data_IF_139725021547
#
_entry.id   IF_139725021547
#
_cell.length_a   1.000
_cell.length_b   1.000
_cell.length_c   1.000
_cell.angle_alpha   90.00
_cell.angle_beta   90.00
_cell.angle_gamma   90.00
#
_symmetry.space_group_name_H-M   'P 1'
#
loop_
_entity.id
_entity.type
_entity.pdbx_description
1 polymer ?
#
# COMPACT_ATOMS: atom_id res chain seq x y z
N UNK A 1 -1.77 -1.87 31.13
CA UNK A 1 -3.02 -1.67 30.62
C UNK A 1 -3.23 -1.71 29.04
N UNK A 2 -4.19 -1.86 29.05
CA UNK A 2 -4.03 -2.21 26.92
C UNK A 2 -4.82 -1.10 26.53
N UNK A 3 -4.55 -0.76 25.13
CA UNK A 3 -5.09 0.61 24.44
C UNK A 3 -6.53 0.79 24.98
N UNK A 4 -7.43 -0.01 24.89
CA UNK A 4 -8.83 0.26 24.99
C UNK A 4 -9.14 0.98 26.51
N UNK A 5 -8.67 0.10 27.31
CA UNK A 5 -8.56 0.60 29.03
C UNK A 5 -8.09 2.08 28.75
N UNK A 6 -6.97 2.11 28.51
CA UNK A 6 -6.40 3.79 28.34
C UNK A 6 -7.78 4.44 27.00
N UNK A 7 -8.47 4.26 26.41
CA UNK A 7 -9.19 4.96 25.60
C UNK A 7 -10.37 5.33 26.55
N UNK A 8 -10.79 4.30 27.47
CA UNK A 8 -11.72 4.24 28.13
C UNK A 8 -11.18 5.29 29.81
N UNK A 9 -10.32 5.08 30.11
CA UNK A 9 -10.25 6.20 30.91
C UNK A 9 -9.42 7.07 30.33
N UNK A 10 -9.29 7.99 29.40
CA UNK A 10 -9.59 9.47 29.02
C UNK A 10 -10.41 9.55 28.53
N UNK A 11 -11.44 9.19 28.08
CA UNK A 11 -12.62 9.20 28.12
C UNK A 11 -13.93 9.63 29.41
N UNK A 12 -13.46 8.64 30.77
CA UNK A 12 -13.86 8.98 31.68
C UNK A 12 -13.36 10.14 32.10
N UNK A 13 -11.65 10.67 32.07
CA UNK A 13 -11.25 11.82 32.53
C UNK A 13 -11.97 12.63 31.81
N UNK A 14 -12.51 12.78 30.48
CA UNK A 14 -12.61 14.06 29.97
C UNK A 14 -14.51 14.60 30.35
N UNK A 15 -14.98 13.29 30.79
CA UNK A 15 -16.30 13.33 31.18
C UNK A 15 -16.47 13.86 33.16
N UNK A 16 -15.70 13.64 33.75
CA UNK A 16 -15.88 14.18 34.99
C UNK A 16 -15.05 15.46 35.00
N UNK A 17 -14.00 15.54 34.55
CA UNK A 17 -12.77 17.28 34.36
C UNK A 17 -13.84 18.43 33.75
N UNK A 18 -14.48 17.78 32.75
CA UNK A 18 -15.26 18.90 31.57
C UNK A 18 -16.40 18.54 31.44
N UNK A 19 -17.36 18.11 32.27
CA UNK A 19 -18.53 18.25 32.23
C UNK A 19 -19.35 18.92 31.06
N UNK A 20 -19.07 20.28 31.08
CA UNK A 20 -19.77 21.60 30.19
C UNK A 20 -19.13 21.79 28.69
N UNK A 21 -18.16 20.27 28.51
CA UNK A 21 -17.55 20.48 27.06
C UNK A 21 -19.00 19.63 25.86
N UNK A 22 -19.36 20.53 24.97
CA UNK A 22 -20.11 19.76 23.87
C UNK A 22 -19.59 18.70 22.94
N UNK A 23 -20.08 17.48 22.97
CA UNK A 23 -20.47 16.38 22.21
C UNK A 23 -18.70 16.95 21.03
N UNK A 24 -19.03 16.97 20.21
CA UNK A 24 -17.82 17.70 19.22
C UNK A 24 -16.35 17.93 19.93
N UNK A 25 -16.21 18.63 20.85
CA UNK A 25 -15.36 19.18 21.63
C UNK A 25 -14.66 18.33 22.23
N UNK A 26 -15.35 18.01 23.14
CA UNK A 26 -14.92 16.22 23.96
C UNK A 26 -14.38 15.05 23.12
N UNK A 27 -14.93 14.91 22.27
CA UNK A 27 -14.96 14.06 20.75
C UNK A 27 -13.13 14.17 20.80
N UNK A 28 -12.81 15.72 20.25
CA UNK A 28 -11.44 16.07 19.71
C UNK A 28 -10.52 15.87 20.76
N UNK A 29 -11.15 16.62 21.99
CA UNK A 29 -10.40 16.91 22.70
C UNK A 29 -9.47 15.27 23.41
N UNK A 30 -10.25 14.02 23.39
CA UNK A 30 -10.37 12.43 24.23
C UNK A 30 -9.32 12.35 22.53
N UNK A 31 -9.85 12.32 21.30
CA UNK A 31 -8.92 12.13 20.20
C UNK A 31 -7.00 12.38 20.37
N UNK A 32 -7.15 13.63 20.99
CA UNK A 32 -5.53 14.27 20.67
C UNK A 32 -5.13 13.49 22.19
N UNK A 33 -5.60 13.77 23.30
CA UNK A 33 -5.17 12.65 24.26
C UNK A 33 -4.60 11.82 24.54
N UNK A 34 -5.60 11.05 23.69
CA UNK A 34 -5.70 9.28 23.57
C UNK A 34 -4.18 8.92 22.37
N UNK A 35 -4.15 10.28 21.33
CA UNK A 35 -3.00 10.08 20.48
C UNK A 35 -1.67 10.18 21.51
N UNK A 36 -1.71 11.19 21.80
CA UNK A 36 -0.50 11.70 22.64
C UNK A 36 -0.29 10.77 23.42
N UNK A 37 -0.92 9.98 24.84
CA UNK A 37 -0.69 9.28 25.66
C UNK A 37 0.00 7.72 24.91
N UNK A 38 -0.51 7.71 23.64
CA UNK A 38 -0.43 6.60 22.73
C UNK A 38 1.14 6.12 22.00
N UNK A 39 1.55 7.95 21.56
CA UNK A 39 2.91 8.48 20.55
C UNK A 39 3.63 8.23 21.85
N UNK A 40 3.62 8.66 22.92
CA UNK A 40 4.65 9.22 24.39
C UNK A 40 4.58 8.34 25.30
N UNK A 41 4.44 7.15 25.10
CA UNK A 41 3.78 6.15 26.06
C UNK A 41 3.81 6.63 27.65
N UNK A 42 2.74 7.46 27.89
CA UNK A 42 2.59 7.92 29.21
C UNK A 42 1.35 6.95 29.78
N UNK A 43 2.04 7.20 31.30
CA UNK A 43 1.16 6.01 31.87
C UNK A 43 0.24 6.75 33.10
N UNK A 44 0.04 8.19 32.84
CA UNK A 44 -0.87 9.12 33.35
C UNK A 44 -1.51 10.05 32.37
N UNK A 45 -2.37 10.97 32.86
CA UNK A 45 -3.03 12.37 32.47
C UNK A 45 -2.88 13.70 32.63
N UNK A 46 -2.02 13.58 33.54
CA UNK A 46 -1.45 14.99 34.61
C UNK A 46 -1.38 16.16 33.67
N UNK A 47 -0.81 16.06 32.17
CA UNK A 47 -0.11 17.02 31.31
C UNK A 47 -2.11 17.07 30.58
N UNK A 48 -3.26 16.88 31.20
CA UNK A 48 -4.38 17.45 31.26
C UNK A 48 -4.76 18.23 31.69
N UNK A 49 -4.45 18.23 32.85
CA UNK A 49 -4.44 19.22 34.29
C UNK A 49 -4.00 21.02 34.02
N UNK A 50 -4.38 21.00 34.34
CA UNK A 50 -4.48 22.96 34.77
C UNK A 50 -5.47 24.31 34.55
N UNK A 51 -5.46 25.08 34.44
CA UNK A 51 -6.49 26.34 34.23
C UNK A 51 -6.72 26.96 32.43
N UNK A 52 -7.67 26.44 32.26
CA UNK A 52 -7.60 27.02 30.48
C UNK A 52 -8.91 28.56 30.32
N UNK A 53 -8.47 29.45 29.10
CA UNK A 53 -9.50 30.49 29.39
C UNK A 53 -10.12 29.55 28.55
N UNK A 54 -10.23 29.21 27.65
CA UNK A 54 -10.95 28.02 26.56
C UNK A 54 -11.06 27.01 25.90
N UNK A 55 -11.78 26.41 25.26
CA UNK A 55 -11.22 25.12 24.88
C UNK A 55 -10.55 25.19 23.66
N UNK A 56 -10.61 26.37 22.70
CA UNK A 56 -9.70 26.67 21.83
C UNK A 56 -7.77 26.59 22.17
N UNK A 57 -7.90 27.03 23.12
CA UNK A 57 -6.90 27.10 23.92
C UNK A 57 -5.99 25.97 24.66
N UNK A 58 -7.26 25.71 25.07
CA UNK A 58 -6.78 23.93 25.38
C UNK A 58 -6.47 22.93 24.24
N UNK A 59 -7.29 23.39 23.05
CA UNK A 59 -7.38 22.43 22.08
C UNK A 59 -5.86 22.62 20.94
N UNK A 60 -5.28 24.15 21.16
CA UNK A 60 -4.06 24.38 20.67
C UNK A 60 -3.25 24.02 21.63
N UNK A 61 -2.97 23.86 22.59
CA UNK A 61 -1.83 23.55 23.51
C UNK A 61 -1.96 21.57 22.79
N UNK A 62 -3.11 20.73 22.66
CA UNK A 62 -2.98 19.68 23.11
C UNK A 62 -2.55 19.31 21.38
N UNK A 63 -2.65 20.73 20.28
CA UNK A 63 -2.35 20.20 18.94
C UNK A 63 -0.83 20.40 18.65
N UNK A 64 -0.55 21.52 19.47
CA UNK A 64 0.92 22.01 20.10
C UNK A 64 2.36 20.78 20.77
N UNK A 65 1.44 19.28 21.54
CA UNK A 65 1.93 18.52 21.52
C UNK A 65 1.83 17.48 20.95
N UNK A 66 0.56 17.32 20.13
CA UNK A 66 0.32 16.49 19.25
C UNK A 66 1.26 16.10 17.88
N UNK A 67 1.33 17.54 17.40
CA UNK A 67 2.15 17.78 15.98
C UNK A 67 2.88 18.60 15.99
N UNK A 68 4.51 18.93 16.53
CA UNK A 68 5.40 20.15 16.90
C UNK A 68 5.76 21.17 15.65
N UNK A 69 5.75 20.26 14.89
CA UNK A 69 6.42 20.74 13.93
C UNK A 69 5.20 21.60 12.72
N UNK A 70 3.89 20.84 13.11
CA UNK A 70 3.18 21.97 11.67
C UNK A 70 2.02 22.67 12.69
N UNK A 71 2.37 22.41 14.13
CA UNK A 71 1.24 23.48 15.09
C UNK A 71 1.81 24.62 14.78
N UNK A 72 0.82 25.90 14.80
CA UNK A 72 0.92 27.08 14.55
C UNK A 72 1.70 27.65 12.84
N UNK A 73 2.20 27.14 12.26
CA UNK A 73 2.23 26.87 10.63
C UNK A 73 1.13 26.24 9.71
N UNK A 74 0.36 25.34 10.07
CA UNK A 74 -0.97 24.82 9.58
C UNK A 74 -2.27 25.75 10.20
N UNK A 75 -3.13 25.45 9.15
CA UNK A 75 -4.84 25.86 9.42
C UNK A 75 -5.21 24.85 10.29
N UNK A 76 -5.91 24.89 10.74
CA UNK A 76 -6.81 24.34 11.53
C UNK A 76 -7.27 23.09 11.15
N UNK A 77 -8.27 23.27 10.26
CA UNK A 77 -8.71 22.45 9.12
C UNK A 77 -8.12 21.69 8.59
N UNK A 78 -6.89 21.11 8.20
CA UNK A 78 -5.55 20.32 8.03
C UNK A 78 -5.49 19.37 9.26
N UNK A 79 -5.96 19.43 10.13
CA UNK A 79 -5.84 18.34 11.44
C UNK A 79 -6.54 17.48 11.38
N UNK A 80 -6.22 16.20 10.75
CA UNK A 80 -8.03 15.48 11.20
C UNK A 80 -8.11 14.65 11.51
N UNK A 81 -9.30 14.75 12.73
CA UNK A 81 -9.61 14.30 14.20
C UNK A 81 -10.67 13.85 14.46
N UNK A 82 -10.77 12.38 13.79
CA UNK A 82 -12.19 11.76 13.26
C UNK A 82 -12.67 11.38 14.71
N UNK A 83 -13.57 10.92 15.26
CA UNK A 83 -13.99 10.19 16.13
C UNK A 83 -13.31 8.46 16.21
N UNK A 84 -12.34 8.65 17.31
CA UNK A 84 -12.12 7.42 17.92
C UNK A 84 -12.94 6.24 18.65
N UNK A 85 -13.37 5.29 17.35
CA UNK A 85 -14.38 4.08 17.94
C UNK A 85 -13.43 2.75 17.76
N UNK A 86 -12.68 1.89 18.79
CA UNK A 86 -11.63 0.90 18.88
C UNK A 86 -12.74 -0.25 19.33
N UNK A 87 -12.99 -0.75 18.60
CA UNK A 87 -13.39 -2.09 18.95
C UNK A 87 -12.55 -3.84 18.64
N UNK A 88 -12.22 -4.45 19.84
CA UNK A 88 -11.93 -5.56 19.66
C UNK A 88 -12.04 -6.86 18.71
N UNK A 89 -12.85 -6.58 18.26
CA UNK A 89 -13.31 -7.78 17.32
C UNK A 89 -12.75 -7.39 16.01
N UNK A 90 -12.03 -6.27 15.70
CA UNK A 90 -11.53 -5.85 14.71
C UNK A 90 -10.11 -5.95 14.42
N UNK A 91 -9.53 -6.18 15.50
CA UNK A 91 -7.84 -6.36 15.84
C UNK A 91 -7.54 -7.40 14.83
N UNK A 92 -6.75 -7.39 14.15
CA UNK A 92 -5.59 -8.71 13.31
C UNK A 92 -5.82 -9.61 14.22
N UNK A 93 -5.46 -10.52 13.94
CA UNK A 93 -4.68 -12.03 14.67
C UNK A 93 -4.27 -12.53 13.76
N UNK A 94 -2.70 -12.86 13.67
CA UNK A 94 -2.06 -13.47 12.50
C UNK A 94 -2.86 -15.01 12.14
N UNK A 95 -3.22 -15.35 11.32
CA UNK A 95 -3.55 -16.70 10.50
C UNK A 95 -2.25 -17.34 9.98
N UNK A 96 -1.63 -18.24 10.25
CA UNK A 96 -0.16 -18.61 9.33
C UNK A 96 -0.68 -19.15 7.81
N UNK A 97 -0.04 -18.81 6.38
CA UNK A 97 -0.15 -19.53 5.23
C UNK A 97 -0.37 -18.45 4.34
N UNK A 98 -0.60 -18.73 3.10
CA UNK A 98 -1.03 -18.36 2.02
C UNK A 98 -2.98 -18.64 1.76
N UNK A 99 -3.35 -17.73 0.68
CA UNK A 99 -4.90 -17.86 0.94
C UNK A 99 -5.40 -19.39 0.70
N UNK A 100 -6.08 -19.88 1.80
CA UNK A 100 -6.38 -20.92 1.48
C UNK A 100 -8.41 -21.03 1.48
N UNK A 101 -8.80 -20.61 0.40
CA UNK A 101 -10.31 -19.77 0.40
C UNK A 101 -11.07 -21.84 0.59
N UNK A 102 -11.51 -21.62 1.50
CA UNK A 102 -13.31 -22.44 1.95
C UNK A 102 -14.34 -22.20 0.72
N UNK A 103 -14.45 -20.60 0.32
CA UNK A 103 -15.44 -20.41 -0.67
C UNK A 103 -15.20 -19.95 -2.05
N UNK A 104 -15.43 -20.70 -3.08
CA UNK A 104 -15.13 -19.93 -4.17
C UNK A 104 -16.69 -20.05 -5.22
N UNK A 105 -17.18 -18.67 -5.04
CA UNK A 105 -18.10 -17.95 -6.12
C UNK A 105 -17.53 -17.89 -7.45
N UNK A 106 -18.55 -18.49 -8.52
CA UNK A 106 -18.19 -17.96 -9.80
C UNK A 106 -19.27 -17.68 -10.72
N UNK A 107 -19.39 -16.34 -11.28
CA UNK A 107 -20.18 -16.52 -12.06
C UNK A 107 -20.54 -17.52 -13.61
N UNK A 108 -21.58 -17.70 -13.95
CA UNK A 108 -21.84 -18.97 -15.06
C UNK A 108 -21.05 -18.73 -16.11
N UNK A 109 -20.29 -17.40 -16.51
CA UNK A 109 -19.57 -17.39 -17.60
C UNK A 109 -17.89 -17.67 -17.03
N UNK A 110 -17.57 -17.65 -15.77
CA UNK A 110 -16.51 -18.73 -15.22
C UNK A 110 -16.46 -19.89 -15.52
N UNK A 111 -17.67 -20.92 -15.56
CA UNK A 111 -17.66 -22.53 -15.39
C UNK A 111 -16.65 -23.18 -16.28
N UNK A 112 -15.88 -24.17 -16.18
CA UNK A 112 -15.15 -24.63 -17.31
C UNK A 112 -14.06 -23.64 -17.90
N UNK A 113 -13.56 -22.45 -16.91
CA UNK A 113 -12.69 -22.23 -17.66
C UNK A 113 -11.09 -23.01 -16.79
N UNK A 114 -10.29 -22.54 -17.46
CA UNK A 114 -8.32 -22.91 -17.11
C UNK A 114 -8.83 -22.33 -15.68
N UNK A 115 -9.30 -21.38 -15.09
CA UNK A 115 -8.85 -20.74 -13.62
C UNK A 115 -9.56 -21.59 -12.93
N UNK A 116 -10.97 -21.90 -13.40
CA UNK A 116 -11.99 -22.86 -12.61
C UNK A 116 -11.54 -23.80 -12.27
N UNK A 117 -11.35 -24.69 -13.06
CA UNK A 117 -10.43 -25.94 -13.22
C UNK A 117 -9.26 -26.34 -12.94
N UNK A 118 -8.56 -25.34 -12.28
CA UNK A 118 -7.14 -25.13 -11.84
C UNK A 118 -7.57 -25.27 -10.35
N UNK A 119 -8.47 -24.03 -10.19
CA UNK A 119 -8.67 -23.69 -8.26
C UNK A 119 -9.43 -25.57 -7.89
N UNK A 120 -10.27 -25.96 -8.79
CA UNK A 120 -10.85 -27.06 -8.46
C UNK A 120 -9.93 -28.36 -7.98
N UNK A 121 -8.83 -28.42 -8.78
CA UNK A 121 -7.93 -29.29 -8.54
C UNK A 121 -6.48 -28.84 -7.15
N UNK A 122 -6.50 -27.50 -7.39
CA UNK A 122 -5.73 -27.18 -5.64
C UNK A 122 -6.86 -26.96 -4.67
N UNK A 123 -7.92 -26.72 -4.55
CA UNK A 123 -8.90 -27.14 -3.39
C UNK A 123 -10.12 -27.95 -3.65
N UNK A 124 -10.01 -29.09 -3.53
CA UNK A 124 -11.13 -30.40 -3.64
C UNK A 124 -12.20 -29.96 -3.30
N UNK A 125 -11.53 -29.51 -1.43
CA UNK A 125 -12.58 -29.09 -0.44
C UNK A 125 -13.33 -28.33 -0.02
N UNK A 126 -13.46 -27.25 -0.86
CA UNK A 126 -13.64 -26.14 -1.24
C UNK A 126 -15.48 -26.05 -1.62
N UNK A 127 -15.76 -25.44 -0.77
CA UNK A 127 -17.56 -25.20 -1.57
C UNK A 127 -17.42 -24.00 -2.80
N UNK A 128 -17.76 -24.41 -4.19
CA UNK A 128 -18.09 -24.12 -5.08
C UNK A 128 -19.23 -24.03 -5.36
N UNK A 129 -19.84 -22.00 -5.38
CA UNK A 129 -21.06 -22.14 -5.58
C UNK A 129 -21.21 -20.84 -7.49
N UNK A 130 -22.06 -21.01 -7.99
CA UNK A 130 -22.87 -20.49 -9.10
C UNK A 130 -23.39 -19.58 -8.39
N UNK A 131 -23.13 -17.95 -8.59
CA UNK A 131 -23.76 -16.64 -8.25
C UNK A 131 -24.22 -16.20 -9.29
N UNK A 132 -25.03 -15.06 -9.17
CA UNK A 132 -25.67 -14.47 -10.49
C UNK A 132 -24.40 -13.22 -10.99
N UNK A 133 -24.18 -12.34 -10.28
CA UNK A 133 -23.23 -11.43 -10.44
C UNK A 133 -22.19 -10.91 -9.79
N UNK A 134 -20.91 -10.56 -9.67
CA UNK A 134 -20.19 -10.23 -8.55
C UNK A 134 -20.53 -9.11 -7.55
N UNK A 135 -21.76 -8.23 -8.59
CA UNK A 135 -22.08 -6.66 -7.59
C UNK A 135 -23.06 -7.07 -6.37
N UNK A 136 -23.89 -8.65 -6.46
CA UNK A 136 -24.78 -8.72 -5.52
C UNK A 136 -23.81 -8.94 -4.41
N UNK A 137 -22.70 -8.72 -4.51
CA UNK A 137 -22.18 -8.99 -3.46
C UNK A 137 -21.23 -7.46 -2.72
N UNK A 138 -21.26 -6.72 -3.65
CA UNK A 138 -20.68 -5.43 -3.38
C UNK A 138 -21.33 -5.11 -2.24
N UNK A 139 -20.77 -3.77 -1.57
CA UNK A 139 -21.42 -3.25 -0.32
C UNK A 139 -20.52 -2.20 -0.07
N UNK A 140 -21.04 -1.44 1.52
CA UNK A 140 -19.89 -0.43 1.69
C UNK A 140 -19.28 -1.30 2.76
N UNK A 141 -17.64 -0.72 2.86
CA UNK A 141 -16.06 -1.19 3.18
C UNK A 141 -17.06 -1.67 4.92
N UNK A 142 -16.75 -2.84 5.27
CA UNK A 142 -16.83 -3.34 6.18
C UNK A 142 -15.89 -4.40 6.76
N UNK A 143 -15.51 -3.71 7.92
CA UNK A 143 -14.03 -4.27 8.77
C UNK A 143 -13.78 -5.99 8.61
N UNK A 144 -14.98 -6.71 9.31
CA UNK A 144 -15.16 -8.11 9.61
C UNK A 144 -14.97 -8.88 8.14
N UNK A 145 -15.99 -8.03 7.26
CA UNK A 145 -15.67 -8.60 6.01
C UNK A 145 -14.42 -8.56 5.15
N UNK A 146 -14.00 -7.46 5.78
CA UNK A 146 -12.64 -6.95 5.06
C UNK A 146 -10.96 -8.41 5.69
N UNK A 147 -11.63 -8.23 7.15
CA UNK A 147 -10.29 -9.42 7.44
C UNK A 147 -11.03 -11.03 7.34
N UNK A 148 -12.12 -11.38 6.65
CA UNK A 148 -12.42 -12.73 6.37
C UNK A 148 -12.12 -13.13 5.17
N UNK A 149 -11.51 -11.88 4.01
CA UNK A 149 -11.52 -11.83 2.33
C UNK A 149 -10.30 -12.82 1.91
N UNK A 150 -9.56 -13.34 2.78
CA UNK A 150 -8.91 -14.40 2.22
C UNK A 150 -9.61 -16.12 2.56
N UNK A 151 -10.57 -15.98 3.22
CA UNK A 151 -11.50 -17.70 3.01
C UNK A 151 -12.29 -17.23 1.36
N UNK A 152 -12.29 -16.45 0.58
CA UNK A 152 -13.37 -16.30 -0.05
C UNK A 152 -12.82 -15.92 -1.72
N UNK A 153 -13.14 -17.09 -2.53
CA UNK A 153 -12.78 -15.98 -3.87
C UNK A 153 -13.82 -15.93 -5.13
N UNK A 154 -13.78 -14.73 -5.44
CA UNK A 154 -15.11 -14.73 -6.60
C UNK A 154 -14.21 -14.68 -8.34
N UNK A 155 -14.83 -15.64 -8.87
CA UNK A 155 -14.57 -16.14 -10.05
C UNK A 155 -14.97 -15.43 -11.71
N UNK A 156 -14.86 -13.69 -12.23
CA UNK A 156 -15.71 -13.68 -12.94
C UNK A 156 -15.29 -13.34 -14.28
N UNK A 157 -16.19 -13.09 -15.03
CA UNK A 157 -15.53 -12.77 -16.36
C UNK A 157 -15.26 -11.12 -17.24
N UNK A 158 -14.02 -10.77 -16.59
CA UNK A 158 -13.94 -9.04 -17.04
C UNK A 158 -14.42 -8.94 -18.17
N UNK A 159 -14.90 -7.13 -18.15
CA UNK A 159 -15.85 -6.99 -19.33
C UNK A 159 -15.30 -5.58 -19.96
N UNK A 160 -14.42 -4.70 -18.70
CA UNK A 160 -14.70 -3.24 -19.31
C UNK A 160 -13.07 -2.53 -18.87
N UNK A 161 -12.81 -3.33 -17.35
CA UNK A 161 -11.86 -3.08 -17.01
C UNK A 161 -10.22 -3.40 -16.87
N UNK A 162 -9.89 -3.57 -18.35
CA UNK A 162 -8.72 -4.27 -18.92
C UNK A 162 -7.56 -3.74 -18.15
N UNK A 163 -7.48 -2.79 -18.99
CA UNK A 163 -6.36 -1.51 -19.17
C UNK A 163 -6.51 -0.34 -19.08
N UNK A 164 -6.29 0.37 -17.59
CA UNK A 164 -6.04 1.73 -17.73
C UNK A 164 -5.58 2.46 -17.23
N UNK A 165 -5.01 3.86 -17.36
CA UNK A 165 -4.07 5.09 -17.03
C UNK A 165 -3.94 4.48 -15.22
N UNK A 166 -2.68 4.58 -14.53
CA UNK A 166 -2.88 4.57 -13.39
C UNK A 166 -3.18 5.95 -13.08
N UNK A 167 -4.32 5.79 -11.85
CA UNK A 167 -5.05 7.21 -11.62
C UNK A 167 -4.30 7.71 -10.62
N UNK A 168 -3.42 8.52 -11.02
CA UNK A 168 -2.81 9.22 -10.20
C UNK A 168 -3.59 10.34 -10.02
N UNK A 169 -3.32 11.04 -8.45
CA UNK A 169 -3.89 11.84 -7.91
C UNK A 169 -3.66 13.35 -8.33
N UNK A 170 -5.00 14.17 -8.83
CA UNK A 170 -4.92 15.48 -9.27
C UNK A 170 -4.31 15.86 -8.54
N UNK A 171 -2.97 17.21 -9.40
CA UNK A 171 -2.06 17.80 -9.18
C UNK A 171 -0.71 17.05 -8.45
N UNK A 172 -0.73 16.01 -8.93
CA UNK A 172 0.85 15.19 -8.91
C UNK A 172 1.21 14.91 -10.25
N UNK A 173 2.71 15.01 -10.46
CA UNK A 173 3.17 14.14 -11.44
C UNK A 173 2.79 12.94 -11.96
N UNK A 174 2.23 13.13 -13.36
CA UNK A 174 2.23 11.11 -13.67
C UNK A 174 3.16 10.85 -14.34
N UNK A 175 3.12 9.42 -13.71
CA UNK A 175 4.07 8.38 -14.05
C UNK A 175 4.06 7.62 -15.22
N UNK A 176 2.79 8.14 -16.13
CA UNK A 176 2.39 7.84 -17.54
C UNK A 176 2.44 5.92 -17.26
N UNK A 177 2.12 5.50 -15.89
CA UNK A 177 2.08 3.75 -16.12
C UNK A 177 0.70 3.64 -15.80
N UNK A 178 0.46 2.73 -16.77
CA UNK A 178 -0.84 1.60 -17.03
C UNK A 178 -1.23 0.62 -16.44
N UNK A 179 -2.21 -0.02 -15.33
CA UNK A 179 -2.56 -1.13 -15.23
C UNK A 179 -3.37 -2.08 -15.60
N UNK A 180 -2.59 -2.94 -15.49
CA UNK A 180 -3.15 -4.27 -15.96
C UNK A 180 -3.98 -4.73 -15.09
N UNK A 181 -5.63 -4.85 -14.80
CA UNK A 181 -6.14 -5.26 -14.08
C UNK A 181 -6.51 -6.63 -13.52
N UNK A 182 -5.24 -7.04 -13.08
CA UNK A 182 -5.58 -9.07 -13.35
C UNK A 182 -6.50 -9.32 -11.78
N UNK A 183 -7.15 -8.24 -10.99
CA UNK A 183 -8.35 -8.64 -10.03
C UNK A 183 -7.97 -7.72 -8.87
N UNK A 184 -8.94 -8.23 -7.71
CA UNK A 184 -9.09 -7.45 -6.73
C UNK A 184 -8.90 -7.91 -5.37
N UNK A 185 -8.25 -7.10 -4.49
CA UNK A 185 -7.76 -7.28 -3.16
C UNK A 185 -6.67 -8.46 -3.34
N UNK A 186 -5.74 -8.85 -1.86
CA UNK A 186 -4.84 -9.21 -1.53
C UNK A 186 -4.71 -9.58 -0.49
N UNK A 187 -3.87 -11.21 -0.88
CA UNK A 187 -3.52 -11.88 0.75
C UNK A 187 -2.92 -11.41 1.79
N UNK A 188 -1.92 -10.55 1.45
CA UNK A 188 -1.53 -9.48 2.36
C UNK A 188 -2.07 -8.82 3.24
N UNK A 189 -1.85 -8.80 4.93
CA UNK A 189 -2.29 -7.93 5.92
C UNK A 189 -1.57 -6.48 6.29
N UNK A 190 -0.83 -6.02 5.17
CA UNK A 190 0.29 -4.75 5.68
C UNK A 190 -0.88 -4.03 6.37
N UNK A 191 -0.30 -3.22 7.66
CA UNK A 191 -1.20 -2.55 8.65
C UNK A 191 -1.14 -1.36 7.51
N UNK A 192 -0.65 -0.25 6.76
CA UNK A 192 -0.60 0.78 5.63
C UNK A 192 -1.28 0.56 4.47
N UNK A 193 -1.65 -1.00 3.87
CA UNK A 193 -2.54 -1.24 2.85
C UNK A 193 -3.73 -0.02 2.66
N UNK A 194 -3.69 0.50 1.00
CA UNK A 194 -4.55 1.52 0.97
C UNK A 194 -5.84 0.75 0.87
N UNK A 195 -5.91 -0.76 0.46
CA UNK A 195 -7.27 -1.20 0.17
C UNK A 195 -7.89 -1.68 1.13
N UNK A 196 -7.33 -1.42 2.68
CA UNK A 196 -8.30 -1.15 3.56
C UNK A 196 -9.46 0.16 3.89
N UNK A 197 -9.25 0.96 2.77
CA UNK A 197 -10.33 1.99 2.52
C UNK A 197 -10.72 1.97 1.07
N UNK A 198 -10.51 1.07 -0.01
CA UNK A 198 -11.50 0.14 -1.34
C UNK A 198 -11.77 -0.35 -1.41
N UNK A 199 -11.63 -1.95 -0.65
CA UNK A 199 -11.77 -2.99 -1.14
C UNK A 199 -13.43 -3.05 -0.30
N UNK A 200 -14.33 -3.31 -1.25
CA UNK A 200 -16.46 -3.02 -1.13
C UNK A 200 -16.86 -4.79 -1.71
N UNK A 201 -15.68 -5.55 -1.78
CA UNK A 201 -16.58 -7.10 -1.67
C UNK A 201 -15.72 -8.36 -0.69
N UNK A 202 -16.56 -9.54 -0.17
CA UNK A 202 -15.53 -9.94 1.13
C UNK A 202 -14.76 -10.85 0.48
N UNK A 203 -14.33 -10.90 -0.55
CA UNK A 203 -13.07 -11.55 -1.05
C UNK A 203 -12.16 -11.00 -2.15
N UNK A 204 -11.15 -12.15 -2.66
CA UNK A 204 -10.03 -11.93 -3.63
C UNK A 204 -11.16 -12.08 -4.69
N UNK A 205 -11.27 -11.28 -5.76
CA UNK A 205 -11.20 -10.90 -7.02
C UNK A 205 -10.42 -11.60 -8.17
N UNK A 206 -10.78 -12.79 -8.84
CA UNK A 206 -10.05 -12.97 -10.41
C UNK A 206 -10.53 -13.18 -11.16
N UNK A 207 -10.40 -12.29 -12.86
CA UNK A 207 -10.72 -12.60 -13.81
C UNK A 207 -10.56 -14.15 -14.58
N UNK A 208 -11.04 -14.64 -15.07
CA UNK A 208 -10.99 -16.15 -15.81
C UNK A 208 -11.08 -15.90 -16.96
N UNK A 209 -10.77 -15.00 -17.72
CA UNK A 209 -10.76 -14.30 -19.13
C UNK A 209 -9.00 -13.57 -19.70
N UNK A 210 -7.97 -13.91 -19.48
CA UNK A 210 -6.64 -13.06 -19.32
C UNK A 210 -6.63 -13.11 -20.98
N UNK A 211 -6.90 -13.74 -21.70
CA UNK A 211 -7.09 -13.77 -23.01
C UNK A 211 -7.70 -12.42 -23.43
N UNK A 212 -8.84 -11.71 -22.81
CA UNK A 212 -9.31 -10.68 -23.27
C UNK A 212 -8.68 -9.63 -23.17
N UNK A 213 -7.73 -9.34 -22.05
CA UNK A 213 -6.69 -8.47 -21.77
C UNK A 213 -5.50 -8.33 -22.64
N UNK A 214 -5.51 -9.53 -23.30
CA UNK A 214 -4.16 -9.42 -24.43
C UNK A 214 -5.03 -8.51 -25.66
N UNK A 215 -6.23 -9.37 -25.69
CA UNK A 215 -6.89 -8.49 -26.99
C UNK A 215 -7.22 -7.03 -26.50
N UNK A 216 -7.60 -6.69 -25.34
CA UNK A 216 -7.44 -5.12 -25.50
C UNK A 216 -6.08 -4.27 -25.82
N UNK A 217 -5.09 -4.97 -25.14
CA UNK A 217 -3.93 -4.65 -25.48
C UNK A 217 -3.97 -4.25 -26.79
N UNK A 218 -3.75 -5.44 -27.48
CA UNK A 218 -3.38 -5.48 -28.71
C UNK A 218 -4.07 -4.62 -29.97
N UNK A 219 -5.56 -4.27 -29.30
CA UNK A 219 -6.10 -3.65 -29.81
C UNK A 219 -6.05 -2.13 -29.59
N UNK A 220 -5.53 -1.73 -28.65
CA UNK A 220 -5.50 -0.60 -27.74
C UNK A 220 -3.89 0.18 -28.02
N UNK A 221 -3.29 -0.62 -28.35
CA UNK A 221 -1.45 -0.30 -28.62
C UNK A 221 -0.59 -0.77 -29.32
N UNK A 222 -1.44 -1.50 -30.86
CA UNK A 222 -0.89 -1.28 -31.69
C UNK A 222 -0.37 -0.48 -32.95
N UNK A 223 1.22 -0.86 -32.87
CA UNK A 223 1.71 0.22 -33.43
C UNK A 223 2.55 1.34 -32.34
N UNK A 224 2.60 0.38 -31.27
CA UNK A 224 3.30 2.04 -30.24
C UNK A 224 4.65 2.07 -30.61
N UNK A 225 4.80 3.20 -30.70
CA UNK A 225 6.21 4.23 -31.59
C UNK A 225 7.35 4.02 -29.98
N UNK A 226 6.32 4.89 -29.37
CA UNK A 226 6.83 5.21 -27.79
C UNK A 226 6.93 3.89 -26.68
N UNK A 227 7.74 4.02 -25.58
CA UNK A 227 7.88 2.74 -24.98
C UNK A 227 6.85 3.64 -23.88
N UNK A 228 6.39 2.23 -23.22
CA UNK A 228 5.04 2.58 -22.21
C UNK A 228 5.27 1.29 -21.30
N UNK A 229 5.37 2.08 -20.00
CA UNK A 229 5.33 1.03 -18.86
C UNK A 229 3.83 0.34 -17.85
N UNK A 230 3.76 -0.51 -18.39
CA UNK A 230 1.90 -1.46 -17.93
C UNK A 230 2.69 -1.83 -16.35
N UNK A 231 1.53 -2.55 -15.61
CA UNK A 231 1.80 -3.73 -14.76
C UNK A 231 1.03 -3.70 -13.99
N UNK A 232 0.86 -5.04 -13.15
CA UNK A 232 -0.59 -5.78 -11.98
C UNK A 232 -0.60 -5.87 -10.85
N UNK A 233 -0.23 -4.66 -10.43
CA UNK A 233 0.06 -4.20 -8.61
C UNK A 233 -0.78 -2.95 -8.52
N UNK A 234 -1.63 -2.90 -9.27
CA UNK A 234 -2.76 -1.57 -8.27
C UNK A 234 -3.42 -2.49 -7.57
N UNK A 235 -4.59 -2.85 -7.53
CA UNK A 235 -5.42 -3.42 -6.31
C UNK A 235 -5.56 -5.01 -6.23
N UNK A 236 -4.42 -5.62 -6.32
CA UNK A 236 -3.95 -7.05 -6.59
C UNK A 236 -2.57 -7.16 -6.21
N UNK A 237 -2.09 -7.85 -5.37
CA UNK A 237 -0.12 -8.65 -5.64
C UNK A 237 -0.60 -9.84 -6.56
N UNK A 238 -0.45 -9.53 -7.94
CA UNK A 238 -0.11 -10.59 -8.95
C UNK A 238 0.59 -11.87 -8.93
N UNK A 239 1.75 -12.01 -8.14
CA UNK A 239 2.80 -12.50 -7.89
C UNK A 239 2.28 -13.59 -6.25
N UNK A 240 1.42 -12.86 -5.58
CA UNK A 240 1.35 -13.80 -4.32
C UNK A 240 0.07 -14.63 -5.08
N UNK A 241 -0.78 -13.89 -6.00
CA UNK A 241 -1.88 -14.61 -6.15
C UNK A 241 -1.82 -15.88 -6.88
N UNK A 242 -0.32 -15.72 -7.98
CA UNK A 242 0.07 -17.04 -9.08
C UNK A 242 0.03 -18.37 -8.93
N UNK A 243 0.32 -18.43 -7.83
CA UNK A 243 0.48 -19.99 -7.65
C UNK A 243 -1.28 -20.37 -7.67
N UNK A 244 -1.91 -19.35 -7.55
CA UNK A 244 -3.43 -19.85 -7.49
C UNK A 244 -4.00 -20.19 -9.29
N UNK A 245 -2.97 -18.60 -10.20
CA UNK A 245 -3.66 -17.87 -11.54
C UNK A 245 -2.73 -18.73 -12.35
N UNK A 246 -1.36 -19.03 -12.38
CA UNK A 246 -0.44 -18.91 -13.48
C UNK A 246 -0.22 -18.19 -14.50
N UNK A 247 -0.74 -16.88 -13.89
CA UNK A 247 -1.13 -15.76 -14.91
C UNK A 247 0.45 -15.24 -14.73
N UNK A 248 1.48 -15.10 -14.54
CA UNK A 248 2.58 -14.56 -14.42
C UNK A 248 3.44 -15.14 -16.01
N UNK A 249 3.30 -16.25 -16.21
CA UNK A 249 3.53 -17.03 -17.31
C UNK A 249 3.25 -16.44 -18.67
N UNK A 250 1.88 -16.58 -18.88
CA UNK A 250 1.28 -15.83 -19.88
C UNK A 250 1.41 -14.83 -20.55
N UNK A 251 1.47 -14.04 -19.35
CA UNK A 251 1.75 -12.42 -19.17
C UNK A 251 2.86 -12.42 -19.74
N UNK A 252 4.04 -13.07 -19.17
CA UNK A 252 5.53 -12.95 -19.68
C UNK A 252 6.15 -13.27 -20.78
N UNK A 253 5.09 -14.40 -21.53
CA UNK A 253 5.48 -14.85 -23.07
C UNK A 253 4.41 -13.79 -24.24
N UNK A 254 3.58 -13.03 -23.33
CA UNK A 254 2.57 -12.44 -24.55
C UNK A 254 3.54 -10.91 -24.46
N UNK A 255 3.73 -10.27 -23.61
CA UNK A 255 4.35 -8.99 -23.03
C UNK A 255 5.85 -9.15 -23.45
N UNK A 256 6.65 -10.48 -23.83
CA UNK A 256 8.30 -10.19 -24.04
C UNK A 256 8.27 -10.14 -25.67
N UNK A 257 7.18 -10.43 -26.22
CA UNK A 257 7.13 -10.20 -27.67
C UNK A 257 6.56 -8.39 -28.12
N UNK A 258 6.66 -7.85 -26.96
CA UNK A 258 6.58 -6.17 -27.59
C UNK A 258 7.36 -5.40 -27.43
N UNK A 259 8.69 -5.19 -27.65
CA UNK A 259 9.49 -4.19 -27.73
C UNK A 259 8.95 -3.01 -27.03
N UNK A 260 8.06 -2.17 -27.53
CA UNK A 260 8.04 -0.76 -26.71
C UNK A 260 6.89 -0.84 -25.74
N UNK A 261 6.93 -1.85 -24.68
CA UNK A 261 6.40 -2.40 -23.46
C UNK A 261 7.18 -2.80 -21.90
N UNK A 262 7.16 -1.50 -21.28
CA UNK A 262 7.85 -2.39 -19.36
C UNK A 262 6.69 -3.27 -19.14
N UNK A 263 6.25 -4.22 -19.30
CA UNK A 263 5.75 -5.00 -18.40
C UNK A 263 6.36 -5.24 -16.94
N UNK A 264 5.61 -4.99 -15.73
CA UNK A 264 6.11 -4.89 -14.34
C UNK A 264 5.09 -5.82 -13.58
N UNK A 265 5.56 -6.55 -13.16
CA UNK A 265 5.01 -7.17 -11.91
C UNK A 265 5.31 -6.29 -10.39
N UNK A 266 4.59 -6.24 -9.68
CA UNK A 266 4.87 -5.30 -8.42
C UNK A 266 4.17 -6.67 -7.58
N UNK A 267 5.07 -6.96 -6.95
CA UNK A 267 4.89 -7.56 -5.50
C UNK A 267 5.47 -7.52 -4.40
N UNK A 268 4.82 -8.08 -3.03
CA UNK A 268 5.61 -8.47 -1.85
C UNK A 268 5.89 -9.53 -1.64
N UNK A 269 5.76 -10.53 -2.54
CA UNK A 269 6.07 -11.65 -1.85
C UNK A 269 7.50 -12.59 -2.80
N UNK A 270 7.91 -13.42 -2.40
CA UNK A 270 9.29 -13.79 -3.46
C UNK A 270 8.86 -14.76 -4.52
N UNK A 271 7.16 -15.16 -4.77
CA UNK A 271 7.24 -16.08 -5.56
C UNK A 271 7.47 -15.80 -6.71
N UNK A 272 8.50 -16.42 -7.62
CA UNK A 272 9.61 -15.78 -8.79
C UNK A 272 9.43 -17.31 -9.65
N UNK A 273 8.82 -18.34 -9.08
CA UNK A 273 9.20 -19.98 -9.61
C UNK A 273 8.27 -19.74 -11.34
N UNK A 274 6.95 -19.58 -11.58
CA UNK A 274 6.59 -19.60 -12.57
C UNK A 274 7.51 -18.33 -13.62
N UNK A 275 8.51 -17.82 -13.12
CA UNK A 275 8.70 -16.73 -14.23
C UNK A 275 10.02 -17.36 -14.78
N UNK A 276 10.99 -17.89 -13.30
CA UNK A 276 11.96 -18.97 -13.67
C UNK A 276 12.31 -19.85 -15.05
N UNK A 277 10.95 -20.38 -15.25
CA UNK A 277 10.81 -21.15 -16.04
C UNK A 277 10.59 -20.81 -17.60
N UNK A 278 10.48 -19.36 -17.44
CA UNK A 278 10.23 -18.67 -19.18
C UNK A 278 11.62 -18.13 -19.53
N UNK A 279 11.93 -18.10 -20.65
CA UNK A 279 12.90 -17.31 -21.16
C UNK A 279 12.97 -15.67 -20.71
N UNK A 280 14.13 -15.46 -20.04
CA UNK A 280 14.45 -13.88 -19.68
C UNK A 280 13.86 -13.31 -21.11
N UNK A 281 13.68 -11.73 -20.47
CA UNK A 281 13.40 -10.67 -21.31
C UNK A 281 13.44 -9.78 -20.44
N UNK A 282 14.48 -8.53 -21.13
CA UNK A 282 14.70 -7.25 -20.70
C UNK A 282 13.59 -6.48 -20.53
N UNK A 283 12.46 -6.55 -21.23
CA UNK A 283 11.57 -5.80 -21.43
C UNK A 283 10.32 -6.69 -20.11
N UNK A 284 10.37 -7.30 -19.69
CA UNK A 284 10.20 -7.97 -18.50
C UNK A 284 10.54 -7.36 -17.02
N UNK A 285 9.58 -7.18 -16.11
CA UNK A 285 10.16 -5.84 -14.87
C UNK A 285 9.73 -6.39 -13.92
N UNK A 286 10.05 -7.18 -13.02
CA UNK A 286 9.97 -7.78 -11.79
C UNK A 286 10.49 -6.77 -10.59
N UNK A 287 9.13 -6.28 -9.40
CA UNK A 287 9.35 -5.53 -8.90
C UNK A 287 9.20 -5.80 -7.68
N UNK A 288 9.88 -5.51 -6.64
CA UNK A 288 9.47 -6.03 -5.23
C UNK A 288 9.22 -4.27 -4.43
N UNK A 289 8.20 -4.28 -3.54
CA UNK A 289 7.97 -3.42 -2.81
C UNK A 289 9.01 -3.86 -1.49
N UNK A 290 10.21 -3.15 -1.66
CA UNK A 290 11.20 -2.89 -0.22
C UNK A 290 11.05 -1.96 1.11
N UNK A 291 11.10 -2.90 2.55
CA UNK A 291 10.88 -1.87 3.24
C UNK A 291 11.75 -2.23 4.26
N UNK A 292 12.53 -1.35 4.95
CA UNK A 292 13.44 -2.37 5.99
C UNK A 292 12.97 -3.23 7.28
N UNK A 293 13.86 -3.96 7.24
CA UNK A 293 13.59 -5.05 7.88
C UNK A 293 12.89 -5.34 9.23
N UNK A 294 13.32 -3.97 9.92
CA UNK A 294 12.22 -3.98 11.48
C UNK A 294 11.20 -3.26 11.15
N UNK A 295 11.05 -2.21 10.55
CA UNK A 295 9.35 -1.76 9.73
C UNK A 295 8.88 -2.80 8.86
N UNK A 296 9.54 -3.40 7.90
CA UNK A 296 8.74 -4.53 7.43
C UNK A 296 7.66 -5.88 8.91
N UNK A 297 8.71 -6.54 10.07
CA UNK A 297 8.21 -7.02 10.93
C UNK A 297 7.01 -6.32 11.98
N UNK A 298 7.11 -5.42 11.52
CA UNK A 298 6.07 -4.68 12.42
C UNK A 298 4.69 -4.39 11.43
N UNK A 299 5.07 -4.25 10.34
CA UNK A 299 3.52 -3.90 9.38
C UNK A 299 3.23 -4.78 7.94
N UNK A 300 3.90 -5.76 7.78
CA UNK A 300 3.58 -6.54 6.54
C UNK A 300 3.87 -7.51 6.83
N UNK A 301 2.42 -8.20 7.55
CA UNK A 301 1.68 -9.17 8.01
C UNK A 301 1.64 -10.55 7.08
N UNK A 302 2.08 -11.32 6.85
CA UNK A 302 1.56 -12.64 6.11
C UNK A 302 2.75 -12.16 4.30
N UNK A 303 3.23 -11.10 4.38
CA UNK A 303 4.04 -11.06 3.04
C UNK A 303 5.45 -11.65 3.39
N UNK A 304 6.11 -12.23 2.19
CA UNK A 304 7.67 -12.17 2.24
C UNK A 304 8.39 -11.71 2.96
N UNK A 305 9.32 -11.56 3.84
CA UNK A 305 10.44 -10.88 4.88
C UNK A 305 11.12 -10.26 3.56
N UNK A 306 12.25 -9.60 3.75
CA UNK A 306 12.86 -8.88 2.98
C UNK A 306 13.76 -9.71 2.77
N UNK A 307 14.58 -10.55 3.28
CA UNK A 307 15.71 -11.61 3.16
C UNK A 307 15.21 -12.38 2.16
N UNK A 308 13.55 -12.86 1.70
CA UNK A 308 13.15 -13.76 0.74
C UNK A 308 12.80 -12.92 -0.23
N UNK A 309 12.52 -11.51 -0.29
CA UNK A 309 12.28 -10.54 -1.35
C UNK A 309 13.91 -10.61 -2.04
N UNK A 310 14.69 -10.31 -1.49
CA UNK A 310 16.21 -9.78 -1.55
C UNK A 310 16.84 -11.23 -2.54
N UNK A 311 16.44 -12.11 -2.08
CA UNK A 311 16.69 -13.19 -2.80
C UNK A 311 16.79 -13.87 -3.86
N UNK A 312 14.87 -13.47 -4.26
CA UNK A 312 14.06 -13.51 -5.37
C UNK A 312 14.76 -12.70 -6.56
N UNK A 313 15.04 -11.28 -6.11
CA UNK A 313 15.33 -10.05 -6.98
C UNK A 313 17.04 -10.60 -7.09
N UNK A 314 18.13 -11.04 -6.25
CA UNK A 314 19.17 -11.15 -7.27
C UNK A 314 18.81 -12.59 -7.56
N UNK A 315 18.42 -13.38 -7.63
CA UNK A 315 17.71 -14.32 -8.66
C UNK A 315 17.14 -14.31 -9.86
N UNK A 316 16.69 -13.16 -9.84
CA UNK A 316 15.62 -12.72 -11.04
C UNK A 316 16.89 -11.75 -12.08
N UNK A 317 18.13 -11.26 -11.42
CA UNK A 317 18.89 -10.67 -12.00
C UNK A 317 20.19 -11.49 -12.42
N UNK A 318 20.45 -12.33 -12.11
CA UNK A 318 20.76 -13.73 -12.67
C UNK A 318 20.61 -14.35 -13.48
N UNK A 319 18.92 -14.52 -13.38
CA UNK A 319 18.30 -15.05 -14.70
C UNK A 319 18.22 -14.42 -16.10
N UNK A 320 18.31 -13.12 -15.80
CA UNK A 320 18.17 -12.28 -17.10
C UNK A 320 17.33 -11.36 -16.75
N UNK A 321 16.23 -11.51 -15.87
CA UNK A 321 15.78 -10.50 -15.99
C UNK A 321 15.52 -9.11 -15.54
N UNK A 322 15.23 -8.07 -15.72
CA UNK A 322 15.01 -6.94 -15.36
C UNK A 322 14.57 -6.65 -13.66
N UNK A 323 14.87 -6.13 -12.98
CA UNK A 323 14.91 -6.03 -11.84
C UNK A 323 14.47 -4.58 -11.77
N UNK A 324 13.27 -3.87 -10.32
CA UNK A 324 12.63 -2.71 -10.09
C UNK A 324 12.57 -2.98 -8.48
N UNK A 325 12.82 -1.82 -7.75
CA UNK A 325 11.80 -2.04 -6.35
C UNK A 325 10.99 -0.69 -5.86
N UNK A 326 10.02 -0.62 -5.12
CA UNK A 326 9.51 0.54 -4.26
C UNK A 326 9.60 0.79 -3.48
N UNK A 327 10.03 1.91 -3.07
CA UNK A 327 10.03 2.54 -1.47
C UNK A 327 8.81 3.01 -1.42
N UNK A 328 7.37 2.49 -1.23
CA UNK A 328 6.32 3.06 -1.42
C UNK A 328 5.34 1.76 -0.46
N UNK A 329 5.07 2.13 1.32
CA UNK A 329 5.28 3.63 1.78
C UNK A 329 7.16 3.66 2.33
N UNK A 330 7.40 4.36 1.68
CA UNK A 330 8.65 5.29 2.63
C UNK A 330 7.83 5.67 4.25
N UNK A 331 8.45 5.13 5.21
CA UNK A 331 7.97 4.84 6.35
C UNK A 331 8.58 5.84 7.23
N UNK A 332 8.56 6.90 7.92
CA UNK A 332 9.36 8.03 8.94
C UNK A 332 8.82 7.35 10.20
N UNK A 333 9.95 7.45 10.70
CA UNK A 333 10.14 7.29 12.55
C UNK A 333 11.40 7.47 12.81
N UNK A 334 12.18 7.28 13.96
CA UNK A 334 13.34 7.42 14.69
C UNK A 334 13.87 6.71 13.98
N UNK A 335 14.91 7.43 13.80
CA UNK A 335 16.40 6.42 13.22
C UNK A 335 16.09 6.09 11.66
N UNK A 336 15.34 6.55 10.81
CA UNK A 336 14.59 6.07 9.45
C UNK A 336 15.79 6.19 8.95
N UNK A 337 16.46 7.31 8.66
CA UNK A 337 17.68 7.26 7.53
C UNK A 337 18.82 6.33 7.65
N UNK A 338 18.77 5.68 9.16
CA UNK A 338 19.66 4.44 9.21
C UNK A 338 19.11 3.42 8.75
N UNK A 339 18.01 3.17 9.16
CA UNK A 339 17.17 1.75 8.39
C UNK A 339 17.18 1.51 7.31
N UNK A 340 16.87 2.83 6.31
CA UNK A 340 17.04 2.92 4.36
C UNK A 340 18.12 2.83 4.34
N UNK A 341 18.96 3.63 4.44
CA UNK A 341 20.64 3.15 4.20
C UNK A 341 21.17 1.73 4.39
N UNK A 342 21.05 0.94 5.36
CA UNK A 342 21.47 -0.30 5.65
C UNK A 342 20.49 -1.28 4.77
N UNK A 343 19.47 -1.14 4.46
CA UNK A 343 18.41 -1.76 3.50
C UNK A 343 19.04 -1.25 2.28
N UNK A 344 19.47 0.24 1.55
CA UNK A 344 19.90 0.20 0.35
C UNK A 344 20.83 -0.38 0.58
N UNK A 345 22.05 -0.76 1.21
CA UNK A 345 23.52 -1.06 0.87
C UNK A 345 23.13 -2.61 0.88
N UNK A 346 22.06 -3.79 1.57
CA UNK A 346 22.11 -5.12 1.52
C UNK A 346 21.41 -5.11 -0.06
N UNK A 347 20.36 -3.94 -0.54
CA UNK A 347 19.85 -4.53 -2.09
C UNK A 347 20.94 -4.33 -3.09
N UNK A 348 21.94 -3.03 -2.65
CA UNK A 348 23.09 -3.07 -3.60
C UNK A 348 24.41 -4.00 -3.66
N UNK A 349 24.56 -4.34 -2.74
CA UNK A 349 25.53 -6.23 -2.72
C UNK A 349 24.82 -6.98 -3.93
N UNK A 350 23.74 -7.21 -3.59
CA UNK A 350 22.93 -8.47 -3.65
C UNK A 350 22.62 -7.97 -5.59
N UNK A 351 22.28 -6.74 -6.22
CA UNK A 351 21.96 -6.32 -7.35
C UNK A 351 22.76 -5.19 -7.51
N UNK A 352 23.75 -5.20 -8.46
CA UNK A 352 24.47 -3.85 -9.27
C UNK A 352 23.08 -2.55 -9.31
N UNK A 353 23.44 -1.49 -8.98
CA UNK A 353 22.71 -0.21 -9.21
C UNK A 353 22.16 -0.41 -10.81
N UNK A 354 22.75 -0.46 -11.37
CA UNK A 354 22.72 -0.18 -13.34
C UNK A 354 22.16 -1.18 -13.62
N UNK A 355 21.87 -2.44 -12.82
CA UNK A 355 21.13 -3.25 -13.31
C UNK A 355 19.17 -3.08 -12.83
N UNK A 356 19.24 -2.22 -11.84
CA UNK A 356 18.01 -1.61 -11.67
C UNK A 356 17.50 -0.72 -12.96
N UNK A 357 16.25 -0.68 -13.13
CA UNK A 357 15.47 -0.30 -14.13
C UNK A 357 14.98 1.06 -13.47
N UNK A 358 14.22 1.38 -12.53
CA UNK A 358 13.62 2.14 -11.64
C UNK A 358 13.76 1.77 -10.24
N UNK A 359 13.52 2.82 -9.61
CA UNK A 359 13.05 2.83 -8.26
C UNK A 359 12.04 3.84 -7.57
N UNK A 360 10.89 3.46 -7.45
CA UNK A 360 10.18 4.14 -7.00
C UNK A 360 10.20 4.77 -5.06
N UNK A 361 9.74 6.42 -5.01
CA UNK A 361 9.58 6.77 -3.75
C UNK A 361 8.26 6.90 -3.56
N UNK A 362 7.59 6.50 -2.66
CA UNK A 362 6.25 7.28 -2.45
C UNK A 362 6.42 7.64 -0.52
N UNK A 363 6.29 8.45 0.14
CA UNK A 363 5.87 8.45 1.43
C UNK A 363 4.43 8.20 1.93
N UNK A 364 4.64 7.81 3.04
CA UNK A 364 3.18 6.71 3.53
C UNK A 364 2.22 7.91 3.63
N UNK A 365 1.25 7.77 3.12
CA UNK A 365 0.37 8.19 2.37
C UNK A 365 -1.36 7.29 2.38
N UNK A 366 -2.20 7.90 3.45
CA UNK A 366 -3.74 7.34 2.93
C UNK A 366 -4.74 8.13 2.70
N UNK A 367 -5.94 7.87 2.40
CA UNK A 367 -7.51 8.24 2.41
C UNK A 367 -7.74 8.31 3.90
N UNK A 368 -8.55 9.60 4.00
CA UNK A 368 -8.82 9.76 5.79
C UNK A 368 -9.56 8.46 6.25
N UNK A 369 -10.88 7.70 5.77
CA UNK A 369 -11.16 6.99 6.12
C UNK A 369 -10.28 5.52 6.58
N UNK A 370 -9.27 5.33 6.10
CA UNK A 370 -8.31 4.19 5.68
C UNK A 370 -7.82 4.43 7.23
N UNK A 371 -7.36 5.63 8.13
CA UNK A 371 -7.40 6.32 9.21
C UNK A 371 -8.03 5.19 10.69
N UNK A 372 -9.55 5.11 10.25
CA UNK A 372 -10.06 4.10 11.83
C UNK A 372 -10.04 2.45 11.16
N UNK A 373 -9.31 2.26 9.93
CA UNK A 373 -8.95 0.62 9.35
C UNK A 373 -8.13 0.63 10.32
N UNK A 374 -7.03 1.03 10.40
CA UNK A 374 -5.49 1.02 10.77
C UNK A 374 -5.66 0.54 12.23
N UNK A 375 -6.63 1.78 13.26
CA UNK A 375 -6.58 1.44 14.42
C UNK A 375 -7.52 0.55 15.06
N UNK A 376 -8.24 -0.29 13.95
CA UNK A 376 -9.40 -1.16 14.80
C UNK A 376 -8.66 -2.21 14.44
N UNK A 377 -7.60 -2.78 12.87
CA UNK A 377 -7.06 -3.62 13.06
C UNK A 377 -5.41 -3.94 13.31
N UNK A 378 -4.96 -2.56 13.49
CA UNK A 378 -3.56 -3.22 13.98
C UNK A 378 -3.49 -1.84 15.70
N UNK A 379 -4.05 -1.82 16.57
CA UNK A 379 -4.53 -0.95 17.90
C UNK A 379 -2.93 -0.71 17.95
N UNK A 380 -1.91 -1.22 18.65
CA UNK A 380 -0.58 -1.19 18.44
C UNK A 380 0.59 -0.99 17.30
N UNK A 381 -0.09 -0.32 16.15
CA UNK A 381 0.42 0.47 15.11
C UNK A 381 1.71 1.56 15.26
N UNK A 382 2.23 1.76 14.97
CA UNK A 382 3.35 3.12 14.98
C UNK A 382 3.66 3.93 13.91
N UNK A 383 2.86 3.73 12.60
CA UNK A 383 2.97 3.91 11.59
C UNK A 383 1.95 5.19 11.90
N UNK A 384 1.22 5.75 12.37
CA UNK A 384 0.11 6.93 12.67
C UNK A 384 0.79 7.70 13.51
N UNK A 385 1.59 7.43 14.63
CA UNK A 385 2.79 7.96 15.74
C UNK A 385 2.91 9.50 15.05
N UNK A 386 3.48 9.18 13.91
CA UNK A 386 4.17 10.88 13.48
C UNK A 386 3.05 11.97 12.93
N UNK A 387 3.04 12.88 12.79
CA UNK A 387 2.60 13.75 12.11
C UNK A 387 1.88 13.71 10.61
N UNK A 388 0.71 13.63 10.64
CA UNK A 388 -0.53 13.00 8.90
C UNK A 388 -1.22 14.34 8.99
N UNK A 389 -1.30 14.97 7.78
CA UNK A 389 -1.95 16.51 7.60
C UNK A 389 -2.75 16.00 6.34
N UNK A 390 -4.48 16.80 6.06
CA UNK A 390 -4.81 16.53 5.29
C UNK A 390 -3.73 17.59 4.36
N UNK A 391 -3.80 16.89 3.20
CA UNK A 391 -3.25 17.84 2.12
C UNK A 391 -3.86 18.39 0.83
N UNK A 392 -3.06 18.55 -0.57
CA UNK A 392 -3.74 18.97 -1.35
C UNK A 392 -4.69 18.05 -2.14
N UNK A 393 -4.47 16.89 -2.35
CA UNK A 393 -4.95 16.00 -2.54
C UNK A 393 -5.93 14.97 -1.90
N UNK A 394 -6.53 15.57 -0.75
CA UNK A 394 -7.73 15.02 0.05
C UNK A 394 -6.81 13.95 1.03
N UNK A 395 -5.64 13.45 0.94
CA UNK A 395 -4.94 12.52 1.85
C UNK A 395 -4.17 12.72 2.65
N UNK A 396 -4.08 11.87 3.66
CA UNK A 396 -3.10 12.27 5.22
C UNK A 396 -1.73 11.84 4.58
N UNK A 397 -0.99 12.72 4.58
CA UNK A 397 0.86 13.12 4.21
C UNK A 397 1.79 13.64 5.29
N UNK A 398 2.62 13.28 5.58
CA UNK A 398 4.08 13.75 6.39
C UNK A 398 4.04 15.11 5.64
N UNK A 399 3.86 15.97 6.51
CA UNK A 399 4.42 17.69 6.32
C UNK A 399 5.26 17.72 5.30
N UNK A 400 4.90 18.62 4.70
CA UNK A 400 5.95 19.07 3.15
C UNK A 400 7.59 18.78 3.34
N UNK A 401 8.40 19.43 4.47
CA UNK A 401 8.91 19.87 5.34
C UNK A 401 9.53 18.16 5.36
N UNK A 402 9.46 17.95 6.17
CA UNK A 402 9.90 16.07 6.01
C UNK A 402 9.48 15.37 5.29
N UNK A 403 8.92 15.54 4.02
CA UNK A 403 8.78 14.71 2.64
C UNK A 403 9.81 15.28 2.01
N UNK A 404 10.51 16.57 1.91
CA UNK A 404 11.43 16.62 1.23
C UNK A 404 12.65 16.26 1.60
N UNK A 405 13.03 16.31 3.58
CA UNK A 405 13.81 15.70 3.79
C UNK A 405 14.13 14.41 3.80
N UNK A 406 12.97 13.53 3.87
CA UNK A 406 12.73 11.84 3.59
C UNK A 406 13.93 12.06 1.90
N UNK A 407 12.66 12.37 0.96
CA UNK A 407 13.26 12.28 -0.65
C UNK A 407 14.46 12.93 -0.88
N UNK A 408 15.09 13.74 -0.06
CA UNK A 408 16.48 14.54 -0.21
C UNK A 408 17.49 13.25 -0.23
N UNK A 409 17.28 13.04 1.38
CA UNK A 409 18.25 11.67 1.87
C UNK A 409 18.01 10.55 1.40
N UNK A 410 16.91 10.20 0.30
CA UNK A 410 17.13 8.77 -0.08
C UNK A 410 17.74 9.24 -1.31
N UNK A 411 16.91 10.38 -2.28
CA UNK A 411 17.68 10.53 -3.46
C UNK A 411 19.68 10.96 -3.65
N UNK A 412 20.21 10.99 -2.69
CA UNK A 412 21.40 11.10 -2.43
C UNK A 412 22.08 9.84 -2.16
N UNK A 413 21.41 9.31 -1.38
CA UNK A 413 21.59 7.96 -0.64
C UNK A 413 21.84 6.92 -1.97
N UNK A 414 20.79 7.08 -2.99
CA UNK A 414 21.01 5.89 -4.79
C UNK A 414 21.95 6.49 -5.19
N UNK A 415 22.03 8.05 -5.79
CA UNK A 415 22.47 8.75 -6.08
C UNK A 415 24.57 8.16 -5.97
N UNK A 416 24.89 8.27 -4.77
CA UNK A 416 25.68 7.62 -4.19
C UNK A 416 25.99 6.57 -4.23
N UNK A 417 25.04 5.43 -3.79
CA UNK A 417 25.55 4.15 -4.97
C UNK A 417 25.76 3.97 -5.82
N UNK A 418 25.54 4.66 -6.78
CA UNK A 418 25.74 5.22 -8.42
C UNK A 418 24.44 4.85 -9.63
N UNK A 419 23.37 4.86 -8.71
CA UNK A 419 22.42 4.71 -9.37
C UNK A 419 22.22 6.01 -10.06
N UNK A 420 21.84 6.10 -11.34
CA UNK A 420 21.28 7.04 -12.42
C UNK A 420 20.20 8.04 -11.68
N UNK A 421 20.36 9.32 -11.18
CA UNK A 421 19.01 9.83 -10.72
C UNK A 421 17.55 10.00 -11.29
N UNK A 422 17.89 9.72 -12.84
CA UNK A 422 16.49 9.80 -13.92
C UNK A 422 15.55 8.61 -13.99
N UNK A 423 16.26 7.59 -13.37
CA UNK A 423 15.64 6.03 -12.87
C UNK A 423 14.68 6.27 -11.66
N UNK A 424 14.83 7.59 -11.16
CA UNK A 424 13.95 7.79 -9.46
C UNK A 424 12.56 8.29 -10.27
N UNK A 425 11.88 7.87 -9.63
CA UNK A 425 10.46 8.72 -9.61
C UNK A 425 9.69 8.72 -8.16
N UNK A 426 8.95 9.92 -8.06
CA UNK A 426 8.54 10.12 -6.79
C UNK A 426 6.43 10.02 -6.93
N UNK A 427 6.20 8.63 -6.38
CA UNK A 427 4.61 8.40 -6.06
C UNK A 427 3.65 9.21 -5.89
N UNK A 428 2.79 9.44 -6.57
CA UNK A 428 1.68 10.38 -6.32
C UNK A 428 2.22 11.59 -5.55
N UNK A 429 3.14 12.49 -5.59
CA UNK A 429 3.63 13.79 -5.08
C UNK A 429 3.43 14.76 -6.11
N UNK A 430 3.79 16.23 -5.28
CA UNK A 430 3.29 17.43 -5.94
C UNK A 430 4.24 17.68 -6.77
N UNK A 431 4.25 18.37 -8.07
CA UNK A 431 5.29 19.25 -8.91
C UNK A 431 6.36 20.01 -8.14
N UNK A 432 6.03 20.52 -7.13
CA UNK A 432 6.79 21.26 -6.47
C UNK A 432 7.75 20.57 -5.95
N UNK A 433 7.54 19.02 -5.16
CA UNK A 433 8.56 18.62 -4.26
C UNK A 433 9.67 17.59 -5.59
N UNK A 434 8.85 17.59 -6.83
CA UNK A 434 10.38 17.11 -7.82
C UNK A 434 10.96 18.22 -7.81
N UNK A 435 10.54 19.24 -8.20
CA UNK A 435 11.39 20.46 -8.39
C UNK A 435 12.50 20.98 -7.58
N UNK A 436 12.34 20.76 -6.52
CA UNK A 436 13.12 20.97 -5.26
C UNK A 436 13.91 19.91 -5.20
N UNK A 437 13.75 18.79 -5.59
CA UNK A 437 14.53 17.28 -5.66
C UNK A 437 15.65 17.90 -7.13
N UNK A 438 15.14 18.28 -8.50
CA UNK A 438 15.74 18.29 -9.58
C UNK A 438 15.42 17.31 -10.35
N UNK A 439 14.29 16.54 -9.88
CA UNK A 439 13.93 14.98 -10.66
C UNK A 439 12.90 15.82 -12.17
N UNK A 440 12.81 16.98 -12.05
CA UNK A 440 11.42 16.99 -13.18
C UNK A 440 12.22 17.35 -14.50
N UNK A 441 13.51 17.53 -14.87
CA UNK A 441 14.48 17.89 -15.84
C UNK A 441 14.51 16.30 -16.32
N UNK A 442 13.96 15.54 -17.06
CA UNK A 442 14.65 14.34 -17.32
C UNK A 442 13.92 12.68 -17.08
N UNK A 443 12.90 13.28 -16.28
CA UNK A 443 12.23 11.90 -15.86
C UNK A 443 11.47 11.18 -16.93
N UNK A 444 12.32 10.35 -17.80
CA UNK A 444 12.12 9.22 -19.31
C UNK A 444 12.30 7.32 -18.47
N UNK A 445 11.22 6.90 -19.00
CA UNK A 445 11.64 5.76 -18.69
C UNK A 445 12.27 4.47 -19.66
N UNK A 446 12.70 5.51 -20.73
CA UNK A 446 13.51 4.93 -21.58
C UNK A 446 14.75 4.84 -22.06
N UNK A 447 15.53 5.13 -20.80
CA UNK A 447 16.76 5.31 -20.24
C UNK A 447 17.62 3.82 -20.07
#
# INVERSE_FOLDING_TARGET
MDLYEKLSQIEKYFEENYPRLGVNKRREGVRLAFEIVKRERLGNLSFLEGEYKNYESFKKRLLKRRYPVSSGKTGLGNFYLPRLDLKKEYAFRPAQGGPQPEKIYFEKSARGSKLFSRLKKLFPGAFFSEIGKLKDFEGEFDLSRYNARNSTLFLVREKFDFLKPCPCTRGCVSCGYFVFNLGFGCPFECSYCFLQGYQNVPGLVLPVNIEDFFAEFDRRFSGLKKKIRIGSGEFTDSLALDPLTGFSSEIAEFFSKKENVYFEFKTKSGNISNLLGIKASPNIVVSFSMTPPALASENEFLSAGFESRLEALSRLEKYGYSAAFHLDPVIFTSGWEKLYKDMLGRIFEAVPPERIKWVSLGTFRFRPETKKAIENRFPDNKILDEEMLLDFDGKLRYPFAVRLEIYSTLVKQLASAGMDVRKLYLCMESREMWDKLGLSAGFAWDL
#
